data_IF_286508088119
#
_entry.id   IF_286508088119
#
_cell.length_a   1.000
_cell.length_b   1.000
_cell.length_c   1.000
_cell.angle_alpha   90.00
_cell.angle_beta   90.00
_cell.angle_gamma   90.00
#
_symmetry.space_group_name_H-M   'P 1'
#
loop_
_entity.id
_entity.type
_entity.pdbx_description
1 polymer ?
#
# COMPACT_ATOMS: atom_id res chain seq x y z
N UNK A 1 -62.14 14.51 27.64
CA UNK A 1 -60.82 15.33 28.02
C UNK A 1 -59.60 14.10 27.55
N UNK A 2 -58.35 14.62 26.60
CA UNK A 2 -56.97 14.52 26.69
C UNK A 2 -57.40 14.43 24.83
N UNK A 3 -56.63 15.26 24.54
CA UNK A 3 -56.07 15.43 23.07
C UNK A 3 -54.98 16.87 22.88
N UNK A 4 -54.11 16.70 23.59
CA UNK A 4 -53.52 17.82 24.06
C UNK A 4 -52.04 17.20 24.18
N UNK A 5 -51.22 16.02 24.22
CA UNK A 5 -49.57 15.93 24.11
C UNK A 5 -48.92 15.83 23.02
N UNK A 6 -49.50 15.67 22.19
CA UNK A 6 -48.83 15.51 20.78
C UNK A 6 -48.40 16.52 19.72
N UNK A 7 -48.40 17.38 19.75
CA UNK A 7 -48.71 18.49 19.02
C UNK A 7 -47.40 19.70 19.77
N UNK A 8 -46.28 19.32 20.21
CA UNK A 8 -45.09 20.31 20.86
C UNK A 8 -43.17 19.74 19.95
N UNK A 9 -43.75 19.01 18.90
CA UNK A 9 -42.54 18.89 18.49
C UNK A 9 -42.75 18.91 17.25
N UNK A 10 -43.21 19.90 16.61
CA UNK A 10 -43.19 20.34 15.06
C UNK A 10 -42.08 21.63 15.51
N UNK A 11 -41.13 21.09 14.92
CA UNK A 11 -39.75 22.18 14.78
C UNK A 11 -40.09 22.08 12.89
N UNK A 12 -40.14 23.43 12.40
CA UNK A 12 -40.56 23.57 11.35
C UNK A 12 -38.91 23.28 10.81
N UNK A 13 -38.32 22.34 10.28
CA UNK A 13 -37.22 22.11 9.17
C UNK A 13 -36.77 23.53 8.37
N UNK A 14 -36.56 24.02 8.90
CA UNK A 14 -35.46 25.33 7.84
C UNK A 14 -34.87 24.05 6.68
N UNK A 15 -35.35 24.49 5.05
CA UNK A 15 -34.96 23.72 3.72
C UNK A 15 -33.44 23.58 4.56
N UNK A 16 -32.26 22.79 4.27
CA UNK A 16 -31.01 22.65 3.89
C UNK A 16 -30.56 22.99 2.51
N UNK A 17 -30.16 24.73 2.81
CA UNK A 17 -29.67 25.45 1.18
C UNK A 17 -29.20 24.46 1.06
N UNK A 18 -28.98 23.73 0.16
CA UNK A 18 -27.75 22.87 -0.82
C UNK A 18 -26.34 23.94 -1.01
N UNK A 19 -25.58 24.23 0.05
CA UNK A 19 -24.61 25.06 -1.42
C UNK A 19 -24.31 24.91 -2.67
N UNK A 20 -25.41 25.07 -3.66
CA UNK A 20 -24.47 25.33 -4.98
C UNK A 20 -23.90 25.62 -5.39
N UNK A 21 -22.62 25.07 -5.72
CA UNK A 21 -21.27 25.21 -6.17
C UNK A 21 -20.03 25.57 -4.74
N UNK A 22 -19.86 24.52 -4.36
CA UNK A 22 -18.38 24.07 -3.80
C UNK A 22 -17.66 23.14 -5.55
N UNK A 23 -16.71 23.74 -5.59
CA UNK A 23 -15.67 23.04 -6.87
C UNK A 23 -15.94 21.57 -6.81
N UNK A 24 -16.26 20.53 -7.74
CA UNK A 24 -16.29 19.00 -7.24
C UNK A 24 -14.74 19.04 -7.13
N UNK A 25 -13.64 18.88 -6.52
CA UNK A 25 -12.23 18.42 -6.93
C UNK A 25 -12.65 16.66 -7.37
N UNK A 26 -11.54 16.80 -8.71
CA UNK A 26 -11.09 15.96 -8.96
C UNK A 26 -10.88 15.18 -8.05
N UNK A 27 -11.38 13.49 -7.65
CA UNK A 27 -10.74 12.46 -6.57
C UNK A 27 -9.17 12.27 -7.24
N UNK A 28 -8.84 12.00 -8.33
CA UNK A 28 -7.32 12.13 -8.63
C UNK A 28 -6.19 13.17 -8.56
N UNK A 29 -6.92 13.73 -8.27
CA UNK A 29 -6.48 15.41 -7.92
C UNK A 29 -6.31 15.08 -6.68
N UNK A 30 -7.09 15.11 -5.22
CA UNK A 30 -7.53 14.60 -3.90
C UNK A 30 -5.97 13.75 -4.13
N UNK A 31 -5.87 12.53 -4.61
CA UNK A 31 -5.06 11.34 -4.50
C UNK A 31 -3.56 11.85 -4.53
N UNK A 32 -3.19 12.70 -5.79
CA UNK A 32 -2.31 12.74 -6.15
C UNK A 32 -1.10 13.85 -5.34
N UNK A 33 -2.15 15.15 -4.43
CA UNK A 33 -1.64 15.85 -4.13
C UNK A 33 -1.33 15.33 -2.34
N UNK A 34 -1.99 14.47 -1.92
CA UNK A 34 -2.03 13.65 -0.62
C UNK A 34 -0.70 12.63 -0.56
N UNK A 35 -0.73 12.33 -1.73
CA UNK A 35 0.65 11.36 -2.02
C UNK A 35 2.02 11.97 -2.14
N UNK A 36 1.76 13.52 -2.63
CA UNK A 36 2.83 14.42 -2.24
C UNK A 36 3.48 15.12 -1.45
N UNK A 37 1.91 15.33 -0.76
CA UNK A 37 2.42 15.66 0.69
C UNK A 37 3.03 14.81 1.68
N UNK A 38 2.38 13.43 1.47
CA UNK A 38 3.35 12.49 2.82
C UNK A 38 4.78 12.00 1.86
N UNK A 39 5.15 11.60 0.32
CA UNK A 39 6.07 11.10 -0.23
C UNK A 39 7.61 12.29 -0.15
N UNK A 40 7.09 13.68 -0.41
CA UNK A 40 7.79 14.49 -0.61
C UNK A 40 9.26 14.70 0.24
N UNK A 41 8.63 14.79 1.97
CA UNK A 41 9.73 15.04 2.63
C UNK A 41 10.78 13.61 2.51
N UNK A 42 10.73 12.48 2.24
CA UNK A 42 11.02 11.26 2.05
C UNK A 42 12.36 11.23 1.07
N UNK A 43 11.57 11.69 -0.09
CA UNK A 43 12.28 11.35 -1.32
C UNK A 43 13.01 12.84 -1.73
N UNK A 44 12.61 14.07 -1.14
CA UNK A 44 13.12 15.44 -1.34
C UNK A 44 14.62 15.37 -0.41
N UNK A 45 14.42 14.59 1.03
CA UNK A 45 15.92 14.73 1.40
C UNK A 45 16.69 13.80 1.30
N UNK A 46 16.08 12.15 1.16
CA UNK A 46 16.82 11.29 0.46
C UNK A 46 17.62 11.43 -0.97
N UNK A 47 17.39 12.24 -1.70
CA UNK A 47 17.94 12.57 -3.49
C UNK A 47 18.89 13.51 -3.02
N UNK A 48 19.07 14.56 -1.68
CA UNK A 48 19.88 15.81 -1.37
C UNK A 48 21.33 15.04 -0.34
N UNK A 49 20.93 13.34 0.10
CA UNK A 49 21.86 12.94 1.01
C UNK A 49 21.50 13.38 2.43
N UNK A 50 20.36 13.86 3.06
CA UNK A 50 19.87 14.25 4.48
C UNK A 50 19.34 13.95 4.69
N UNK A 51 18.49 12.22 4.41
CA UNK A 51 17.32 11.95 5.26
C UNK A 51 18.21 11.27 6.46
N UNK A 52 18.89 10.58 7.01
CA UNK A 52 19.06 10.57 8.24
C UNK A 52 18.96 11.45 9.13
N UNK A 53 19.83 13.15 8.43
CA UNK A 53 19.70 13.80 9.06
C UNK A 53 18.50 14.46 9.65
N UNK A 54 17.51 14.62 8.89
CA UNK A 54 16.38 15.59 9.23
C UNK A 54 15.00 14.73 9.15
N UNK A 55 15.04 13.18 8.67
CA UNK A 55 14.34 12.32 9.21
C UNK A 55 14.00 12.36 11.06
N UNK A 56 12.22 13.05 11.58
CA UNK A 56 12.25 12.45 13.39
C UNK A 56 12.53 10.72 13.12
N UNK A 57 12.79 10.45 14.38
CA UNK A 57 12.42 9.23 15.04
C UNK A 57 12.24 8.76 15.95
N UNK A 58 10.91 8.42 16.03
CA UNK A 58 9.87 8.38 16.81
C UNK A 58 9.56 6.55 17.00
N UNK A 59 9.34 5.78 18.04
CA UNK A 59 9.28 4.19 18.53
C UNK A 59 9.37 4.30 19.68
N UNK A 60 8.66 3.25 20.28
CA UNK A 60 8.89 2.82 21.54
C UNK A 60 10.52 1.86 21.70
N UNK A 61 11.27 1.99 20.84
CA UNK A 61 12.30 0.71 20.68
C UNK A 61 13.41 1.88 20.03
N UNK A 62 14.28 2.16 20.68
CA UNK A 62 15.37 3.04 20.25
C UNK A 62 16.30 2.25 19.03
N UNK A 63 16.70 1.36 19.15
CA UNK A 63 17.47 0.42 18.42
C UNK A 63 16.83 0.04 16.93
N UNK A 64 15.68 0.33 16.75
CA UNK A 64 15.13 0.84 15.18
C UNK A 64 15.41 1.68 14.06
N UNK A 65 16.35 2.85 14.72
CA UNK A 65 16.33 4.02 14.04
C UNK A 65 16.86 3.70 12.78
N UNK A 66 18.01 2.61 12.72
CA UNK A 66 19.10 2.38 11.72
C UNK A 66 17.77 1.62 10.41
N UNK A 67 17.24 1.36 10.57
CA UNK A 67 16.14 0.45 9.66
C UNK A 67 15.22 1.57 8.93
N UNK A 68 14.70 2.74 9.83
CA UNK A 68 13.47 3.63 9.97
C UNK A 68 13.61 4.23 8.45
N UNK A 69 14.89 4.66 8.08
CA UNK A 69 15.01 5.37 6.75
C UNK A 69 14.66 4.12 5.59
N UNK A 70 15.34 2.86 5.61
CA UNK A 70 15.41 2.34 4.44
C UNK A 70 13.41 1.77 4.19
N UNK A 71 13.34 1.57 5.89
CA UNK A 71 11.70 1.87 6.27
C UNK A 71 10.72 2.31 5.32
N UNK A 72 11.00 3.80 5.62
CA UNK A 72 10.07 5.04 4.77
C UNK A 72 10.23 5.11 3.90
N UNK A 73 11.54 5.01 3.12
CA UNK A 73 11.47 4.84 1.97
C UNK A 73 11.52 3.91 0.47
N UNK A 74 11.71 2.40 1.16
CA UNK A 74 10.85 1.28 0.84
C UNK A 74 9.17 1.53 0.37
N UNK A 75 8.31 1.81 1.54
CA UNK A 75 6.98 2.47 1.75
C UNK A 75 6.77 3.29 0.85
N UNK A 76 7.10 4.25 0.91
CA UNK A 76 6.94 5.23 -0.38
C UNK A 76 6.78 4.63 -1.60
N UNK A 77 8.76 4.10 -2.16
CA UNK A 77 8.62 3.89 -3.45
C UNK A 77 7.78 2.91 -3.68
N UNK A 78 7.12 1.73 -2.94
CA UNK A 78 6.76 0.57 -2.87
C UNK A 78 5.25 1.18 -3.33
N UNK A 79 4.49 2.42 -2.69
CA UNK A 79 3.21 2.96 -2.94
C UNK A 79 3.59 4.00 -4.81
N UNK A 80 4.52 4.17 -4.58
CA UNK A 80 4.50 5.50 -5.61
C UNK A 80 4.74 4.86 -7.18
N UNK A 81 5.69 3.49 -6.96
CA UNK A 81 5.88 3.23 -8.18
C UNK A 81 5.25 2.67 -9.07
N UNK A 82 3.78 2.75 -9.42
CA UNK A 82 2.88 2.27 -10.47
C UNK A 82 2.63 3.88 -10.95
N UNK A 83 2.41 4.75 -9.94
CA UNK A 83 2.39 5.85 -10.86
C UNK A 83 3.43 6.36 -11.22
N UNK A 84 4.84 6.21 -10.86
CA UNK A 84 5.95 6.53 -12.06
C UNK A 84 5.82 5.75 -12.89
N UNK A 85 5.24 4.50 -13.20
CA UNK A 85 5.57 3.99 -14.56
C UNK A 85 4.70 4.39 -15.28
N UNK A 86 3.94 5.38 -14.87
CA UNK A 86 2.87 5.64 -16.38
C UNK A 86 4.21 6.54 -17.39
N UNK A 87 5.44 7.17 -16.35
CA UNK A 87 6.15 7.89 -17.53
C UNK A 87 5.60 9.01 -17.40
N UNK A 88 6.63 10.07 -18.31
CA UNK A 88 6.16 12.13 -18.64
C UNK A 88 5.29 12.07 -19.20
N UNK A 89 4.76 12.70 -19.52
CA UNK A 89 3.47 13.36 -20.09
C UNK A 89 3.17 15.27 -19.95
N UNK A 90 3.01 15.38 -20.68
CA UNK A 90 2.37 16.81 -20.94
C UNK A 90 1.50 17.45 -19.85
N UNK A 91 0.45 17.20 -19.66
CA UNK A 91 -0.16 17.06 -18.67
C UNK A 91 0.65 17.81 -17.34
N UNK A 92 -0.38 18.47 -16.81
CA UNK A 92 0.13 18.97 -15.38
C UNK A 92 0.75 18.10 -14.13
N UNK A 93 -0.31 17.00 -13.72
CA UNK A 93 0.36 15.54 -13.38
C UNK A 93 0.98 14.87 -13.74
N UNK A 94 1.63 14.78 -14.61
CA UNK A 94 2.73 14.19 -15.69
C UNK A 94 3.94 15.13 -15.30
N UNK A 95 3.92 16.51 -15.25
CA UNK A 95 4.63 17.15 -15.06
C UNK A 95 5.67 17.19 -13.34
N UNK A 96 4.42 17.07 -12.59
CA UNK A 96 4.37 16.76 -11.12
C UNK A 96 5.64 14.65 -11.03
N UNK A 97 5.27 14.39 -11.91
CA UNK A 97 5.34 12.43 -11.99
C UNK A 97 6.70 13.00 -12.07
N UNK A 98 7.50 13.61 -13.29
CA UNK A 98 8.68 13.89 -13.54
C UNK A 98 10.04 13.82 -12.40
N UNK A 99 8.90 15.12 -11.89
CA UNK A 99 10.32 15.69 -10.57
C UNK A 99 10.04 14.13 -9.70
N UNK A 100 8.82 14.08 -9.34
CA UNK A 100 9.39 12.50 -8.19
C UNK A 100 9.85 11.24 -8.95
N UNK A 101 9.90 11.77 -10.33
CA UNK A 101 10.82 10.52 -11.05
C UNK A 101 11.83 10.72 -10.37
N UNK A 102 12.61 11.85 -11.53
CA UNK A 102 12.98 12.42 -11.11
C UNK A 102 14.20 12.21 -9.30
N UNK A 103 13.52 12.77 -8.37
CA UNK A 103 13.53 12.38 -7.08
C UNK A 103 13.54 11.52 -6.67
N UNK A 104 13.15 9.87 -7.18
CA UNK A 104 13.40 8.73 -6.83
C UNK A 104 14.54 8.16 -7.16
N UNK A 105 15.05 8.57 -8.31
CA UNK A 105 16.47 7.77 -9.09
C UNK A 105 17.48 8.34 -8.21
N UNK A 106 17.90 9.51 -8.42
CA UNK A 106 18.43 10.45 -6.85
C UNK A 106 18.40 9.40 -5.71
N UNK A 107 17.43 9.23 -5.20
CA UNK A 107 17.52 8.47 -3.72
C UNK A 107 17.30 7.23 -3.68
N UNK A 108 17.41 6.33 -5.27
CA UNK A 108 18.03 5.18 -5.00
C UNK A 108 19.40 5.44 -5.23
N UNK A 109 20.04 5.96 -5.71
CA UNK A 109 21.42 6.38 -6.23
C UNK A 109 22.31 6.25 -4.80
N UNK A 110 21.78 7.46 -4.36
CA UNK A 110 22.43 8.22 -2.33
C UNK A 110 21.88 6.29 -1.97
N UNK A 111 20.66 5.51 -1.50
CA UNK A 111 20.09 4.41 -0.29
C UNK A 111 21.63 3.63 -1.16
N UNK A 112 21.78 2.84 -2.06
CA UNK A 112 22.59 2.33 -2.68
C UNK A 112 24.10 2.70 -2.46
N UNK A 113 24.61 3.88 -2.36
CA UNK A 113 26.25 4.27 -2.74
C UNK A 113 26.75 3.99 -0.95
N UNK A 114 27.55 3.44 -0.90
CA UNK A 114 28.76 3.16 0.66
C UNK A 114 28.95 5.09 0.65
N UNK A 115 29.50 5.64 -0.06
CA UNK A 115 29.62 6.81 -0.03
C UNK A 115 29.05 8.10 0.07
N UNK A 116 27.51 7.79 0.15
CA UNK A 116 26.69 8.15 0.54
C UNK A 116 26.28 8.88 2.24
N UNK A 117 26.42 9.94 2.55
CA UNK A 117 25.70 9.64 4.00
C UNK A 117 24.84 9.22 4.09
N UNK A 118 23.81 8.92 3.60
CA UNK A 118 22.42 8.43 3.27
C UNK A 118 22.31 6.57 2.82
N UNK A 119 23.78 6.11 2.84
CA UNK A 119 23.80 4.92 2.29
C UNK A 119 22.68 3.79 3.68
N UNK A 120 21.94 3.09 3.29
CA UNK A 120 20.54 3.14 3.99
C UNK A 120 20.30 1.60 4.25
N UNK A 121 21.19 0.83 2.78
CA UNK A 121 20.52 -0.50 2.93
C UNK A 121 21.60 -1.34 3.75
N UNK A 122 21.64 -0.99 5.31
CA UNK A 122 21.82 -2.39 6.28
C UNK A 122 21.26 -3.56 6.59
N UNK A 123 22.14 -4.29 5.81
CA UNK A 123 21.41 -5.60 5.92
C UNK A 123 20.98 -6.24 7.35
N UNK A 124 21.85 -5.80 8.47
CA UNK A 124 21.55 -6.26 9.77
C UNK A 124 20.32 -5.40 10.77
N UNK A 125 19.83 -6.03 11.42
CA UNK A 125 19.39 -7.84 11.63
C UNK A 125 17.77 -7.67 10.70
N UNK A 126 17.09 -8.97 11.01
CA UNK A 126 16.22 -9.37 10.00
C UNK A 126 15.09 -8.20 9.88
N UNK A 127 14.61 -7.46 10.58
CA UNK A 127 13.95 -6.29 9.78
C UNK A 127 14.20 -5.90 8.62
N UNK A 128 15.29 -5.82 8.04
CA UNK A 128 15.75 -4.97 6.99
C UNK A 128 15.23 -6.21 5.95
N UNK A 129 15.11 -7.19 6.21
CA UNK A 129 14.53 -7.86 4.74
C UNK A 129 13.11 -7.82 4.43
N UNK A 130 12.19 -7.49 5.36
CA UNK A 130 10.93 -6.53 4.97
C UNK A 130 11.24 -5.38 4.35
N UNK A 131 12.12 -4.21 4.79
CA UNK A 131 11.99 -3.31 3.82
C UNK A 131 13.02 -3.31 2.57
N UNK A 132 13.77 -4.15 2.49
CA UNK A 132 14.42 -4.54 0.97
C UNK A 132 13.38 -5.48 -0.23
N UNK A 133 12.66 -6.24 0.87
CA UNK A 133 11.27 -6.51 -0.23
C UNK A 133 10.28 -5.94 -0.54
N UNK A 134 10.39 -4.89 0.55
CA UNK A 134 8.79 -3.82 -0.10
C UNK A 134 9.81 -2.64 -1.65
N UNK A 135 11.13 -2.88 -1.24
CA UNK A 135 12.14 -1.94 -2.46
C UNK A 135 11.68 -2.44 -3.65
N UNK A 136 12.08 -3.79 -3.74
CA UNK A 136 12.20 -5.16 -4.76
C UNK A 136 10.50 -5.24 -5.09
N UNK A 137 9.53 -4.84 -4.42
CA UNK A 137 8.20 -4.88 -5.20
C UNK A 137 8.25 -3.63 -5.82
N UNK A 138 8.73 -2.60 -5.43
CA UNK A 138 8.60 -1.14 -5.94
C UNK A 138 9.19 -1.06 -7.21
N UNK A 139 10.35 -2.02 -7.56
CA UNK A 139 11.68 -1.90 -8.58
C UNK A 139 10.19 -2.72 -9.62
N UNK A 140 9.54 -3.58 -9.03
CA UNK A 140 9.13 -4.71 -10.32
C UNK A 140 7.65 -4.31 -10.86
N UNK A 141 7.33 -2.85 -10.04
CA UNK A 141 6.18 -1.94 -10.23
C UNK A 141 6.61 -1.05 -11.41
N UNK A 142 7.39 -0.46 -11.23
CA UNK A 142 8.27 0.84 -12.21
C UNK A 142 9.20 0.12 -13.07
N UNK A 143 9.41 -0.63 -13.27
CA UNK A 143 10.46 -1.55 -14.33
C UNK A 143 10.41 -0.46 -15.37
N UNK A 144 10.75 0.09 -15.96
CA UNK A 144 10.69 0.95 -17.70
C UNK A 144 11.16 2.48 -17.22
N UNK A 145 10.03 3.09 -16.08
CA UNK A 145 10.75 4.64 -15.41
C UNK A 145 11.75 4.78 -14.51
N UNK A 146 11.87 3.26 -13.55
CA UNK A 146 12.79 3.59 -12.61
C UNK A 146 14.14 2.29 -13.29
N UNK A 147 13.47 0.79 -13.09
CA UNK A 147 14.74 0.12 -13.38
C UNK A 147 15.53 0.39 -14.58
N UNK A 148 15.32 0.61 -15.60
CA UNK A 148 15.73 0.75 -17.12
C UNK A 148 16.80 1.91 -16.99
N UNK A 149 15.91 3.41 -16.37
CA UNK A 149 16.55 4.66 -15.90
C UNK A 149 17.82 4.70 -14.70
N UNK A 150 17.92 3.11 -13.95
CA UNK A 150 19.20 3.63 -13.83
C UNK A 150 20.57 3.49 -13.96
N UNK A 151 21.87 3.89 -13.77
CA UNK A 151 22.82 3.61 -14.07
C UNK A 151 23.65 2.16 -14.01
N UNK A 152 24.14 1.34 -14.85
CA UNK A 152 24.04 -0.36 -14.68
C UNK A 152 25.02 -0.29 -13.40
N UNK A 153 26.01 0.70 -12.95
CA UNK A 153 27.16 0.61 -11.10
C UNK A 153 25.35 0.52 -10.54
N UNK A 154 24.76 1.10 -10.66
CA UNK A 154 23.52 1.41 -9.37
C UNK A 154 22.84 0.59 -9.29
N UNK A 155 22.41 -0.30 -10.51
CA UNK A 155 21.47 -1.45 -10.87
C UNK A 155 22.14 -2.90 -10.08
N UNK A 156 24.23 -2.90 -10.65
CA UNK A 156 25.20 -3.53 -9.76
C UNK A 156 24.52 -4.03 -8.12
N UNK A 157 24.87 -2.46 -7.81
CA UNK A 157 24.34 -2.02 -6.23
C UNK A 157 22.96 -2.90 -5.79
N UNK A 158 21.98 -2.46 -6.80
CA UNK A 158 20.76 -3.25 -6.02
C UNK A 158 20.87 -4.72 -6.25
N UNK A 159 21.52 -5.30 -7.08
CA UNK A 159 21.53 -6.78 -7.28
C UNK A 159 22.36 -6.89 -5.91
N UNK A 160 23.27 -6.54 -5.38
CA UNK A 160 24.13 -6.74 -4.29
C UNK A 160 23.60 -7.15 -3.21
N UNK A 161 22.60 -6.00 -2.67
CA UNK A 161 22.20 -5.74 -1.65
C UNK A 161 21.17 -6.13 -1.62
N UNK A 162 19.99 -6.86 -2.60
CA UNK A 162 19.35 -8.07 -2.40
C UNK A 162 20.01 -9.42 -2.65
N UNK A 163 20.70 -9.32 -2.75
CA UNK A 163 21.85 -11.07 -2.50
C UNK A 163 21.87 -10.91 -1.04
N UNK A 164 22.77 -9.64 -0.79
CA UNK A 164 23.08 -9.78 0.66
C UNK A 164 22.03 -10.33 1.74
N UNK A 165 20.76 -10.30 1.63
CA UNK A 165 19.67 -10.62 2.23
C UNK A 165 19.46 -11.84 2.35
N UNK A 166 20.19 -12.70 1.73
CA UNK A 166 19.95 -14.56 1.38
C UNK A 166 20.76 -14.77 2.87
N UNK A 167 21.61 -14.27 3.94
CA UNK A 167 21.75 -14.47 5.26
C UNK A 167 21.08 -14.24 6.51
N UNK A 168 19.89 -14.01 6.02
CA UNK A 168 18.47 -13.85 6.73
C UNK A 168 17.58 -15.26 6.44
N UNK A 169 17.65 -15.48 7.85
CA UNK A 169 16.53 -16.62 7.96
C UNK A 169 15.50 -15.77 8.72
N UNK A 170 14.04 -15.81 7.15
CA UNK A 170 12.79 -15.93 7.41
C UNK A 170 12.00 -15.80 8.94
N UNK A 171 11.07 -15.50 9.10
CA UNK A 171 10.03 -16.43 10.35
C UNK A 171 9.13 -17.17 9.45
N UNK A 172 8.50 -18.34 10.28
CA UNK A 172 7.66 -19.29 9.23
C UNK A 172 6.08 -18.61 9.21
N UNK A 173 6.31 -17.51 8.68
CA UNK A 173 4.67 -16.51 8.50
C UNK A 173 4.79 -15.77 7.82
N UNK A 174 4.33 -14.59 7.11
CA UNK A 174 4.20 -13.98 5.79
C UNK A 174 5.83 -13.38 5.78
N UNK A 175 6.75 -13.31 6.53
CA UNK A 175 8.20 -13.08 6.21
C UNK A 175 8.97 -14.08 5.23
N UNK A 176 8.24 -15.25 5.23
CA UNK A 176 8.79 -15.80 3.84
C UNK A 176 8.20 -15.71 2.65
N UNK A 177 6.95 -14.44 2.45
CA UNK A 177 6.78 -13.75 1.34
C UNK A 177 7.99 -12.59 0.75
N UNK A 178 8.97 -12.43 1.59
CA UNK A 178 9.48 -11.19 1.56
C UNK A 178 11.00 -11.93 1.20
N UNK A 179 11.23 -13.03 0.97
CA UNK A 179 12.23 -13.66 0.84
C UNK A 179 11.93 -14.24 -0.63
N UNK A 180 10.89 -14.14 -1.06
CA UNK A 180 10.00 -15.35 -2.49
C UNK A 180 9.89 -13.64 -3.34
N UNK A 181 9.57 -12.17 -2.94
CA UNK A 181 10.00 -11.22 -3.37
C UNK A 181 10.80 -10.82 -3.87
N UNK A 182 12.19 -10.85 -3.03
CA UNK A 182 13.13 -10.21 -3.16
C UNK A 182 14.07 -11.78 -4.51
N UNK A 183 13.76 -12.67 -4.35
CA UNK A 183 13.81 -13.87 -5.57
C UNK A 183 13.38 -13.47 -6.74
N UNK A 184 11.96 -13.59 -6.69
CA UNK A 184 10.93 -13.10 -7.89
C UNK A 184 11.80 -11.59 -8.19
N UNK A 185 12.36 -10.62 -7.55
CA UNK A 185 12.95 -9.40 -8.33
C UNK A 185 14.53 -9.54 -8.86
N UNK A 186 15.11 -10.42 -8.25
CA UNK A 186 16.67 -11.07 -8.77
C UNK A 186 16.30 -11.65 -10.21
N UNK A 187 15.18 -12.87 -10.04
CA UNK A 187 14.81 -13.62 -11.59
C UNK A 187 14.09 -12.74 -12.72
N UNK A 188 13.56 -11.32 -12.36
CA UNK A 188 12.91 -10.27 -12.99
C UNK A 188 14.23 -9.64 -13.63
N UNK A 189 15.56 -9.49 -13.25
CA UNK A 189 16.54 -8.38 -13.73
C UNK A 189 17.69 -9.36 -14.12
N UNK A 190 18.14 -10.58 -13.40
CA UNK A 190 19.17 -11.01 -13.76
C UNK A 190 18.93 -12.49 -14.49
N UNK A 191 17.93 -12.57 -14.70
CA UNK A 191 17.47 -14.03 -14.83
C UNK A 191 17.82 -15.51 -14.08
N UNK A 192 17.94 -15.06 -13.21
CA UNK A 192 18.71 -15.96 -11.94
C UNK A 192 18.36 -15.67 -10.49
N UNK A 193 17.55 -16.84 -9.31
CA UNK A 193 17.24 -16.26 -8.17
C UNK A 193 17.75 -18.27 -7.44
N UNK A 194 18.01 -17.77 -6.51
CA UNK A 194 17.65 -19.18 -5.60
C UNK A 194 15.99 -19.74 -5.51
N UNK A 195 15.91 -21.08 -6.33
CA UNK A 195 15.04 -21.34 -6.71
C UNK A 195 14.12 -21.78 -4.95
N UNK A 196 14.31 -22.57 -3.94
CA UNK A 196 14.61 -22.95 -3.00
C UNK A 196 13.78 -21.77 -2.55
N UNK A 197 14.81 -20.55 -1.81
CA UNK A 197 14.12 -19.63 -1.62
C UNK A 197 12.31 -18.69 -1.84
N UNK A 198 12.11 -18.43 -2.99
CA UNK A 198 11.54 -19.10 -3.90
C UNK A 198 10.08 -19.03 -4.00
N UNK A 199 10.29 -20.43 -3.88
CA UNK A 199 9.14 -21.98 -3.99
C UNK A 199 8.42 -21.84 -2.87
N UNK A 200 9.64 -21.78 -1.56
CA UNK A 200 9.22 -22.72 -0.77
C UNK A 200 7.92 -21.59 -0.19
N UNK A 201 7.82 -20.29 0.14
CA UNK A 201 7.12 -19.21 0.55
C UNK A 201 5.53 -19.62 -0.07
N UNK A 202 5.40 -20.02 -1.62
CA UNK A 202 4.38 -20.26 -2.20
C UNK A 202 3.42 -21.76 -1.91
N UNK A 203 4.54 -22.79 -1.89
CA UNK A 203 3.97 -23.99 -1.32
C UNK A 203 3.34 -23.77 0.10
N UNK A 204 4.10 -23.20 0.81
CA UNK A 204 3.56 -23.38 1.79
C UNK A 204 2.31 -22.15 2.36
N UNK A 205 1.90 -21.15 1.66
CA UNK A 205 0.88 -20.40 1.49
C UNK A 205 -0.15 -21.32 0.85
N UNK A 206 -0.30 -22.17 -0.36
CA UNK A 206 -1.08 -22.36 -1.22
C UNK A 206 -1.49 -23.77 -0.24
N UNK A 207 -0.57 -24.45 0.50
CA UNK A 207 -0.89 -26.17 0.62
C UNK A 207 -1.35 -25.86 2.10
N UNK A 208 -0.69 -25.12 2.95
CA UNK A 208 -0.66 -25.64 4.44
C UNK A 208 -1.29 -23.85 5.12
N UNK A 209 -1.03 -22.58 5.32
CA UNK A 209 -1.51 -21.43 5.33
C UNK A 209 -2.80 -21.09 4.60
N UNK A 210 -3.59 -21.85 4.04
CA UNK A 210 -5.15 -21.45 3.72
C UNK A 210 -6.42 -21.90 4.37
N UNK A 211 -6.93 -20.60 5.16
CA UNK A 211 -7.85 -21.30 6.12
C UNK A 211 -9.00 -21.09 5.17
N UNK A 212 -9.32 -20.90 3.79
CA UNK A 212 -10.94 -20.54 3.47
C UNK A 212 -11.07 -19.03 2.95
N UNK A 213 -11.99 -18.88 2.04
CA UNK A 213 -12.61 -17.57 2.40
C UNK A 213 -12.19 -16.58 1.77
N UNK A 214 -10.60 -16.74 0.87
CA UNK A 214 -9.09 -15.97 0.67
C UNK A 214 -8.42 -15.44 1.44
N UNK A 215 -8.65 -16.01 2.63
CA UNK A 215 -7.78 -15.52 4.20
C UNK A 215 -6.74 -16.78 4.58
N UNK A 216 -5.94 -16.56 4.53
CA UNK A 216 -4.50 -16.75 4.69
C UNK A 216 -4.22 -16.48 6.18
N UNK A 217 -3.99 -17.65 7.23
CA UNK A 217 -2.89 -17.95 8.71
C UNK A 217 -2.12 -17.26 7.87
N UNK A 218 -1.41 -16.17 9.20
CA UNK A 218 -0.28 -15.29 9.54
C UNK A 218 1.14 -16.39 9.92
N UNK A 219 0.89 -17.65 10.08
CA UNK A 219 1.56 -18.45 10.68
C UNK A 219 0.75 -19.59 11.40
N UNK A 220 1.26 -20.45 12.34
CA UNK A 220 0.47 -21.26 12.70
C UNK A 220 -1.00 -21.36 13.08
N UNK A 221 -0.54 -20.20 14.03
CA UNK A 221 -1.65 -19.84 14.69
C UNK A 221 -2.43 -18.65 13.67
N UNK A 222 -3.72 -18.75 13.83
CA UNK A 222 -4.38 -17.59 12.90
C UNK A 222 -4.04 -16.45 13.87
N UNK A 223 -4.32 -14.96 13.07
CA UNK A 223 -4.95 -13.97 13.76
C UNK A 223 -5.72 -13.01 12.75
N UNK A 224 -6.96 -12.56 13.78
CA UNK A 224 -7.56 -11.44 12.79
C UNK A 224 -7.22 -10.65 12.99
N UNK A 225 -6.56 -10.24 11.32
CA UNK A 225 -5.57 -8.84 10.97
C UNK A 225 -5.67 -8.15 9.81
N UNK A 226 -4.96 -7.58 9.14
CA UNK A 226 -5.21 -7.09 7.98
C UNK A 226 -3.47 -7.45 7.36
N UNK A 227 -2.73 -8.38 7.44
CA UNK A 227 -1.91 -8.70 7.07
C UNK A 227 -2.02 -9.55 5.59
N UNK A 228 -3.30 -10.08 5.96
CA UNK A 228 -3.63 -11.00 4.25
C UNK A 228 -3.55 -9.65 3.00
N UNK A 229 -4.13 -8.33 3.77
CA UNK A 229 -4.38 -7.52 3.04
C UNK A 229 -3.32 -6.23 2.46
N UNK A 230 -2.33 -6.41 3.32
CA UNK A 230 -1.05 -5.22 3.81
C UNK A 230 0.15 -5.98 2.97
N UNK A 231 0.12 -7.60 3.09
CA UNK A 231 1.67 -8.00 2.75
C UNK A 231 0.99 -9.64 1.83
N UNK A 232 0.39 -10.31 2.34
CA UNK A 232 -0.06 -11.78 1.96
C UNK A 232 -0.05 -11.59 0.11
N UNK A 233 -1.42 -11.24 0.16
CA UNK A 233 -1.94 -11.12 -1.47
C UNK A 233 -1.56 -10.22 -2.11
N UNK A 234 -0.97 -9.02 -1.94
CA UNK A 234 -0.08 -8.00 -2.70
C UNK A 234 1.06 -8.64 -3.56
N UNK A 235 1.90 -9.40 -2.22
CA UNK A 235 3.25 -10.19 -2.60
C UNK A 235 2.89 -11.38 -3.74
N UNK A 236 2.15 -12.25 -2.75
CA UNK A 236 1.95 -13.77 -3.53
C UNK A 236 1.26 -13.42 -5.28
N UNK A 237 0.44 -12.04 -5.42
CA UNK A 237 0.23 -11.77 -7.00
C UNK A 237 1.08 -11.30 -7.69
N UNK A 238 2.09 -10.43 -7.27
CA UNK A 238 3.35 -10.17 -7.73
C UNK A 238 4.25 -11.04 -8.32
N UNK A 239 4.63 -12.05 -7.14
CA UNK A 239 5.84 -12.99 -7.25
C UNK A 239 5.29 -14.09 -8.17
N UNK A 240 3.95 -14.23 -8.06
CA UNK A 240 3.27 -15.51 -9.02
C UNK A 240 2.80 -15.19 -10.27
N UNK A 241 3.10 -13.62 -10.49
CA UNK A 241 3.04 -12.96 -11.89
C UNK A 241 4.29 -13.36 -13.12
N UNK A 242 5.39 -13.13 -11.41
CA UNK A 242 7.26 -13.32 -12.37
C UNK A 242 7.05 -14.70 -12.84
N UNK A 243 6.91 -16.01 -11.71
CA UNK A 243 7.05 -17.01 -12.04
C UNK A 243 6.42 -17.80 -12.90
N UNK A 244 5.16 -17.12 -12.93
CA UNK A 244 4.34 -17.51 -14.73
C UNK A 244 4.98 -17.00 -16.11
N UNK A 245 5.64 -15.79 -16.06
CA UNK A 245 6.42 -15.30 -16.87
C UNK A 245 7.23 -16.00 -17.08
N UNK A 246 7.80 -16.56 -16.18
CA UNK A 246 9.27 -17.72 -16.22
C UNK A 246 9.03 -19.00 -16.58
N UNK A 247 7.63 -19.08 -16.75
CA UNK A 247 7.70 -20.62 -16.74
C UNK A 247 7.56 -21.71 -15.24
N UNK A 248 7.65 -21.06 -14.81
CA UNK A 248 8.17 -21.94 -13.64
C UNK A 248 6.66 -22.44 -13.21
N UNK A 249 6.80 -23.83 -12.57
CA UNK A 249 5.54 -24.37 -12.19
C UNK A 249 4.28 -24.02 -11.37
N UNK A 250 4.44 -23.38 -10.28
CA UNK A 250 4.08 -22.69 -9.02
C UNK A 250 3.36 -21.52 -9.40
N UNK A 251 4.00 -21.00 -11.10
CA UNK A 251 3.19 -19.84 -11.30
C UNK A 251 1.60 -20.36 -11.99
N UNK A 252 1.19 -21.11 -12.32
CA UNK A 252 0.11 -21.50 -12.54
C UNK A 252 -0.97 -21.64 -11.67
N UNK A 253 -0.69 -21.20 -10.20
CA UNK A 253 -1.35 -21.38 -9.25
C UNK A 253 -1.94 -19.88 -9.22
N UNK A 254 -1.19 -18.82 -9.76
CA UNK A 254 -1.51 -16.95 -10.16
C UNK A 254 -3.15 -16.95 -10.37
N UNK A 255 -3.67 -17.83 -11.23
CA UNK A 255 -5.26 -17.70 -11.31
C UNK A 255 -6.15 -18.01 -10.23
N UNK A 256 -5.81 -18.86 -9.73
CA UNK A 256 -6.76 -19.10 -7.72
C UNK A 256 -6.23 -18.29 -7.11
N UNK A 257 -4.86 -17.77 -6.90
CA UNK A 257 -4.53 -16.24 -6.57
C UNK A 257 -5.30 -15.26 -6.65
N UNK A 258 -5.51 -15.04 -7.88
CA UNK A 258 -6.22 -13.60 -8.30
C UNK A 258 -7.27 -13.98 -8.09
N UNK A 259 -8.52 -14.91 -7.69
CA UNK A 259 -9.64 -15.26 -7.74
C UNK A 259 -10.26 -14.92 -6.12
N UNK A 260 -9.10 -15.65 -5.39
CA UNK A 260 -9.12 -15.52 -3.59
C UNK A 260 -9.03 -13.72 -3.10
N UNK A 261 -7.85 -12.79 -4.12
CA UNK A 261 -7.28 -11.44 -4.64
C UNK A 261 -8.87 -11.04 -4.60
N UNK A 262 -9.57 -11.26 -5.69
CA UNK A 262 -10.46 -10.65 -6.03
C UNK A 262 -11.86 -10.20 -4.73
N UNK A 263 -12.06 -11.86 -4.08
CA UNK A 263 -12.86 -12.35 -2.72
C UNK A 263 -12.47 -11.20 -1.92
N UNK A 264 -11.34 -11.36 -1.40
CA UNK A 264 -10.77 -10.41 -0.32
C UNK A 264 -11.13 -8.62 -0.60
N UNK A 265 -11.05 -8.30 -1.65
CA UNK A 265 -11.07 -6.93 -2.44
C UNK A 265 -12.60 -6.78 -2.38
N UNK A 266 -13.61 -7.80 -2.18
CA UNK A 266 -14.66 -7.31 -1.56
C UNK A 266 -15.38 -7.48 -0.42
N UNK A 267 -14.48 -8.22 0.62
CA UNK A 267 -14.53 -8.21 1.79
C UNK A 267 -14.51 -6.40 2.59
N UNK A 268 -12.50 -6.39 1.90
CA UNK A 268 -12.03 -4.91 2.31
C UNK A 268 -12.94 -4.04 1.80
N UNK A 269 -13.89 -3.66 0.53
CA UNK A 269 -14.58 -2.76 0.55
C UNK A 269 -15.92 -2.49 1.03
N UNK A 270 -16.37 -3.70 1.64
CA UNK A 270 -17.48 -3.74 2.48
C UNK A 270 -16.96 -3.09 3.77
N UNK A 271 -16.40 -3.01 4.85
CA UNK A 271 -15.76 -2.78 5.67
C UNK A 271 -15.71 -1.51 5.80
N UNK A 272 -15.33 -0.74 4.72
CA UNK A 272 -15.22 0.87 4.76
C UNK A 272 -16.50 1.20 5.39
N UNK A 273 -16.54 2.21 6.02
CA UNK A 273 -18.16 2.99 6.77
C UNK A 273 -18.18 4.11 5.83
N UNK A 274 -20.06 4.55 5.79
CA UNK A 274 -19.99 5.68 5.20
C UNK A 274 -18.91 6.92 5.52
N UNK A 275 -18.28 7.00 6.83
CA UNK A 275 -17.64 7.81 7.26
C UNK A 275 -16.00 7.82 6.60
N UNK A 276 -15.60 6.70 6.02
CA UNK A 276 -14.30 6.39 5.61
C UNK A 276 -13.50 5.90 7.02
N UNK A 277 -14.10 5.30 7.89
CA UNK A 277 -13.28 4.29 8.67
C UNK A 277 -13.49 2.96 8.64
N UNK A 278 -12.79 2.00 9.24
CA UNK A 278 -12.52 0.80 9.14
C UNK A 278 -12.66 0.23 10.80
N UNK A 279 -12.64 -1.32 10.93
CA UNK A 279 -12.29 -1.73 12.23
C UNK A 279 -11.27 -1.58 12.69
N UNK A 280 -10.88 -1.37 13.96
CA UNK A 280 -9.13 -1.53 14.30
C UNK A 280 -9.11 -3.15 14.76
N UNK A 281 -8.65 -3.90 13.75
CA UNK A 281 -8.52 -5.20 13.53
C UNK A 281 -6.82 -5.66 14.35
N UNK A 282 -6.68 -6.03 14.95
CA UNK A 282 -5.19 -7.00 14.86
C UNK A 282 -4.28 -5.96 15.18
N UNK A 283 -2.69 -6.42 14.71
CA UNK A 283 -1.65 -5.56 14.69
C UNK A 283 -1.66 -4.45 13.54
N UNK A 284 -0.44 -3.79 13.81
CA UNK A 284 0.00 -2.54 13.02
C UNK A 284 -0.92 -1.58 12.29
N UNK A 285 -2.40 -1.27 13.33
CA UNK A 285 -3.10 -0.07 12.71
C UNK A 285 -2.51 1.09 12.68
N UNK A 286 -0.80 1.72 13.10
CA UNK A 286 -0.23 2.66 12.58
C UNK A 286 -0.12 2.83 11.30
N UNK A 287 -0.39 1.62 10.42
CA UNK A 287 0.12 1.94 9.02
C UNK A 287 -1.19 2.12 8.39
N UNK A 288 -2.25 2.71 8.52
CA UNK A 288 -3.34 3.61 8.30
C UNK A 288 -4.22 3.12 7.42
N UNK A 289 -4.66 3.63 6.31
CA UNK A 289 -5.13 3.23 4.97
C UNK A 289 -4.59 2.34 4.18
N UNK A 290 -2.86 1.84 5.01
CA UNK A 290 -1.95 0.90 4.12
C UNK A 290 -2.85 -0.19 3.73
N UNK A 291 -4.00 -0.92 5.38
CA UNK A 291 -4.75 -1.65 5.15
C UNK A 291 -5.82 -2.30 3.89
N UNK A 292 -6.08 -1.51 3.12
CA UNK A 292 -5.99 -1.23 1.60
C UNK A 292 -5.43 -1.72 0.56
N UNK A 293 -4.24 -2.24 0.73
CA UNK A 293 -3.15 -2.51 -0.33
C UNK A 293 -3.62 -3.21 -1.29
N UNK A 294 -4.12 -4.37 -0.43
CA UNK A 294 -4.83 -5.61 -1.61
C UNK A 294 -6.11 -5.01 -2.76
N UNK A 295 -6.71 -4.11 -2.04
CA UNK A 295 -8.11 -3.66 -2.96
C UNK A 295 -7.45 -2.30 -3.84
N UNK A 296 -6.05 -1.77 -3.28
CA UNK A 296 -6.10 -0.75 -4.48
C UNK A 296 -5.18 -1.40 -5.55
N UNK A 297 -4.51 -2.81 -5.05
CA UNK A 297 -3.42 -3.49 -6.05
C UNK A 297 -5.05 -4.15 -7.12
N UNK A 298 -5.88 -4.16 -6.53
CA UNK A 298 -7.02 -5.10 -7.30
C UNK A 298 -7.70 -4.26 -8.18
N UNK A 299 -7.87 -2.78 -8.03
CA UNK A 299 -8.17 -2.32 -8.85
C UNK A 299 -6.83 -1.45 -9.76
N UNK A 300 -5.98 -1.22 -9.31
CA UNK A 300 -4.71 -1.56 -10.33
C UNK A 300 -4.76 -2.72 -11.56
N UNK A 301 -4.61 -3.97 -11.14
CA UNK A 301 -4.46 -4.74 -11.70
C UNK A 301 -6.06 -5.13 -12.60
N UNK A 302 -7.54 -4.63 -11.95
CA UNK A 302 -8.40 -4.98 -12.79
C UNK A 302 -9.12 -6.53 -12.27
N UNK A 303 -8.55 -6.75 -11.32
CA UNK A 303 -9.05 -8.06 -10.59
C UNK A 303 -10.22 -7.95 -9.57
N UNK A 304 -11.05 -6.42 -9.91
CA UNK A 304 -12.23 -6.33 -8.66
C UNK A 304 -13.20 -7.44 -9.34
N UNK A 305 -14.03 -7.87 -7.99
CA UNK A 305 -14.86 -8.50 -8.31
C UNK A 305 -15.98 -8.16 -9.04
N UNK A 306 -17.00 -8.71 -10.25
CA UNK A 306 -17.98 -8.43 -11.18
C UNK A 306 -19.06 -7.48 -10.77
N UNK A 307 -19.40 -7.52 -9.28
CA UNK A 307 -20.64 -7.14 -8.44
C UNK A 307 -19.97 -5.54 -7.94
N UNK A 308 -18.71 -5.15 -8.45
CA UNK A 308 -18.47 -3.90 -8.05
C UNK A 308 -17.32 -3.39 -8.95
N UNK A 309 -18.24 -1.94 -9.05
CA UNK A 309 -17.47 -0.87 -9.81
C UNK A 309 -16.16 -0.40 -9.70
N UNK A 310 -15.36 0.03 -10.38
CA UNK A 310 -14.37 0.84 -10.18
C UNK A 310 -14.68 1.76 -9.67
N UNK A 311 -15.42 3.04 -10.30
CA UNK A 311 -15.99 3.98 -9.40
C UNK A 311 -16.27 3.89 -7.91
N UNK A 312 -17.18 2.99 -7.95
CA UNK A 312 -17.46 2.64 -6.61
C UNK A 312 -16.23 2.05 -5.70
N UNK A 313 -14.83 1.61 -6.20
CA UNK A 313 -14.16 1.51 -5.10
C UNK A 313 -13.14 2.57 -5.24
N UNK A 314 -12.88 3.61 -6.34
CA UNK A 314 -12.69 4.49 -5.91
C UNK A 314 -13.31 5.57 -5.14
N UNK A 315 -14.74 5.71 -4.99
CA UNK A 315 -15.60 6.61 -4.34
C UNK A 315 -14.79 6.15 -2.59
N UNK A 316 -14.84 4.81 -2.27
CA UNK A 316 -14.66 4.32 -0.81
C UNK A 316 -12.91 5.17 -0.77
N UNK A 317 -12.37 4.85 -1.23
CA UNK A 317 -11.20 5.20 -0.81
C UNK A 317 -10.70 6.16 -1.44
N UNK A 318 -11.22 7.11 -1.80
CA UNK A 318 -11.31 8.40 -1.72
C UNK A 318 -11.77 9.18 -0.14
N UNK A 319 -12.88 8.46 0.08
CA UNK A 319 -13.36 8.78 1.53
C UNK A 319 -12.47 8.37 2.91
N UNK A 320 -11.92 7.36 2.85
CA UNK A 320 -10.75 6.38 3.82
C UNK A 320 -9.27 8.06 3.63
N UNK A 321 -9.16 7.77 2.36
CA UNK A 321 -7.89 8.59 2.11
C UNK A 321 -7.92 10.49 2.84
N UNK A 322 -9.29 11.30 2.44
CA UNK A 322 -9.65 12.24 2.94
C UNK A 322 -10.06 12.32 4.41
N UNK A 323 -10.75 11.04 4.90
CA UNK A 323 -10.77 10.94 6.59
C UNK A 323 -9.72 10.91 7.29
N UNK A 324 -8.28 10.03 6.48
CA UNK A 324 -6.73 9.98 6.92
C UNK A 324 -6.56 11.58 7.18
N UNK A 325 -6.37 11.88 5.95
CA UNK A 325 -5.19 12.99 5.54
C UNK A 325 -6.15 14.36 5.58
N UNK A 326 -7.32 14.47 5.68
CA UNK A 326 -8.25 15.98 5.53
C UNK A 326 -7.20 17.07 6.27
N UNK A 327 -7.34 16.72 7.89
CA UNK A 327 -6.36 17.68 8.51
C UNK A 327 -5.27 17.69 8.70
N UNK A 328 -4.04 18.03 9.38
CA UNK A 328 -2.97 17.79 9.14
C UNK A 328 -2.33 16.97 10.94
N UNK A 329 -3.18 16.38 11.35
CA UNK A 329 -2.98 15.84 12.70
C UNK A 329 -1.92 14.62 12.58
N UNK A 330 -2.13 14.01 11.24
CA UNK A 330 -0.68 12.96 11.16
C UNK A 330 0.38 13.67 10.48
N UNK A 331 0.69 15.05 10.52
CA UNK A 331 2.09 15.32 10.01
C UNK A 331 2.72 16.08 10.96
N UNK A 332 3.84 15.86 11.96
CA UNK A 332 4.84 16.96 12.43
C UNK A 332 4.15 18.26 11.49
N UNK A 333 5.23 19.40 12.49
CA UNK A 333 4.85 20.93 11.94
C UNK A 333 6.16 20.85 10.69
N UNK A 334 6.83 19.55 10.86
CA UNK A 334 8.07 19.92 9.17
C UNK A 334 7.31 18.74 8.18
N UNK A 335 6.17 18.70 8.52
CA UNK A 335 5.36 17.62 7.56
C UNK A 335 6.13 16.34 7.18
N UNK A 336 6.80 15.23 8.82
CA UNK A 336 6.76 14.39 8.62
C UNK A 336 5.28 13.55 9.19
N UNK A 337 5.17 12.60 8.63
CA UNK A 337 4.39 11.68 9.50
C UNK A 337 4.70 11.04 10.59
N UNK A 338 3.73 11.21 11.72
CA UNK A 338 3.77 10.31 12.85
C UNK A 338 3.48 9.00 13.43
N UNK A 339 3.59 8.46 14.56
CA UNK A 339 3.30 7.44 14.75
C UNK A 339 1.64 7.44 15.13
N UNK A 340 1.31 6.79 14.48
CA UNK A 340 -0.08 6.03 15.32
C UNK A 340 -1.38 6.55 14.42
N UNK A 341 -2.08 5.72 14.49
CA UNK A 341 -3.38 5.65 13.23
C UNK A 341 -4.48 6.87 13.32
N UNK A 342 -4.42 8.11 14.06
CA UNK A 342 -4.85 9.34 13.69
C UNK A 342 -4.87 10.40 14.48
N UNK A 343 -3.46 11.45 14.05
CA UNK A 343 -3.01 11.63 15.37
C UNK A 343 -1.60 10.95 16.09
N UNK A 344 -0.98 11.83 16.70
CA UNK A 344 -0.04 11.12 17.66
C UNK A 344 -0.42 9.64 18.95
N UNK A 345 -0.04 8.38 18.40
CA UNK A 345 -0.70 7.72 19.38
C UNK A 345 0.54 6.54 19.79
N UNK A 346 1.28 6.44 20.33
CA UNK A 346 2.52 5.97 20.49
C UNK A 346 1.65 4.57 21.45
N UNK A 347 1.14 4.64 21.72
CA UNK A 347 0.15 3.09 22.44
C UNK A 347 -0.48 2.01 21.84
N UNK A 348 -0.89 2.18 20.42
CA UNK A 348 -1.19 1.66 19.64
C UNK A 348 0.02 0.83 18.98
N UNK A 349 0.96 1.30 18.75
CA UNK A 349 2.44 0.70 17.93
C UNK A 349 2.58 -0.29 18.66
N UNK A 350 2.81 -0.97 18.18
CA UNK A 350 3.86 -2.43 18.52
C UNK A 350 5.56 -1.59 18.99
N UNK A 351 6.50 -2.62 19.44
CA UNK A 351 7.66 -2.02 19.55
C UNK A 351 8.55 -1.60 18.54
N UNK A 352 8.25 -2.67 17.25
CA UNK A 352 9.12 -2.94 16.01
C UNK A 352 8.45 -1.37 15.27
N UNK A 353 7.56 -0.71 15.68
CA UNK A 353 6.53 0.07 14.80
C UNK A 353 7.86 1.65 14.93
N UNK A 354 7.99 2.39 13.80
CA UNK A 354 8.52 3.69 14.21
C UNK A 354 7.71 4.36 13.21
N UNK A 355 8.77 5.73 13.11
CA UNK A 355 8.26 6.69 12.15
C UNK A 355 8.55 6.29 10.47
N UNK A 356 9.78 5.21 9.87
CA UNK A 356 10.18 4.99 8.83
C UNK A 356 8.25 4.10 8.44
N UNK A 357 7.61 3.23 9.14
CA UNK A 357 6.74 2.26 9.48
C UNK A 357 5.42 2.94 8.92
N UNK A 358 5.57 4.05 9.14
CA UNK A 358 3.58 4.30 9.03
C UNK A 358 3.53 5.19 7.57
N UNK A 359 4.73 5.00 6.46
CA UNK A 359 4.66 5.10 5.49
C UNK A 359 3.73 4.03 4.60
N UNK A 360 3.52 3.03 4.98
CA UNK A 360 2.87 2.03 4.25
C UNK A 360 1.76 2.50 4.14
N UNK A 361 1.05 3.47 4.67
CA UNK A 361 -0.17 4.00 3.71
C UNK A 361 0.24 4.18 2.49
N UNK A 362 1.50 4.39 1.95
CA UNK A 362 1.32 4.85 0.41
C UNK A 362 0.75 3.98 -0.49
N UNK A 363 0.44 2.37 -0.01
CA UNK A 363 -0.22 1.58 -0.58
C UNK A 363 -1.33 2.04 -1.24
N UNK A 364 -2.25 3.07 -0.96
CA UNK A 364 -3.68 2.75 -1.12
C UNK A 364 -3.61 3.77 -2.45
N UNK A 365 -2.81 4.47 -2.56
CA UNK A 365 -2.33 4.98 -3.92
C UNK A 365 -1.87 4.13 -4.98
N UNK A 366 -2.07 2.54 -4.89
CA UNK A 366 -1.70 2.43 -6.29
C UNK A 366 -2.11 2.15 -7.57
N UNK A 367 -3.67 2.80 -7.19
CA UNK A 367 -4.27 3.17 -8.61
C UNK A 367 -4.35 4.13 -9.91
N UNK A 368 -3.43 4.69 -9.09
CA UNK A 368 -2.50 6.37 -9.49
C UNK A 368 -1.87 5.56 -11.17
N UNK A 369 -1.75 4.40 -10.80
CA UNK A 369 -1.15 3.89 -11.91
C UNK A 369 -1.46 3.74 -13.03
N UNK A 370 -3.30 3.83 -12.77
CA UNK A 370 -3.85 3.87 -13.50
C UNK A 370 -4.40 5.27 -14.74
N UNK A 371 -4.03 4.94 -15.68
CA UNK A 371 -4.11 6.33 -16.77
C UNK A 371 -5.57 7.15 -16.32
N UNK A 372 -5.26 7.99 -16.45
CA UNK A 372 -6.27 9.71 -16.10
C UNK A 372 -7.72 9.42 -17.10
N UNK A 373 -7.37 8.45 -18.28
CA UNK A 373 -8.78 8.07 -18.92
C UNK A 373 -8.98 6.53 -18.74
N UNK A 374 -8.51 6.12 -17.32
CA UNK A 374 -9.50 4.99 -17.12
C UNK A 374 -10.66 5.13 -16.55
N UNK A 375 -11.78 3.99 -16.64
CA UNK A 375 -12.35 3.74 -16.14
C UNK A 375 -12.56 4.23 -14.69
N UNK A 376 -11.90 3.65 -13.93
CA UNK A 376 -11.75 3.95 -12.53
C UNK A 376 -11.28 5.19 -11.83
N UNK A 377 -11.23 6.32 -12.80
CA UNK A 377 -10.78 8.00 -12.36
C UNK A 377 -12.16 8.44 -13.56
N UNK A 378 -12.73 8.10 -14.31
CA UNK A 378 -13.61 8.44 -15.07
C UNK A 378 -15.38 8.29 -14.83
N UNK A 379 -15.55 7.47 -13.98
CA UNK A 379 -16.80 7.21 -13.83
C UNK A 379 -17.26 8.22 -12.61
N UNK A 380 -18.54 8.62 -12.44
CA UNK A 380 -19.16 9.37 -11.45
C UNK A 380 -18.99 9.11 -9.68
N UNK A 381 -19.56 10.15 -8.98
CA UNK A 381 -19.41 9.09 -7.91
C UNK A 381 -20.49 7.96 -7.24
N UNK A 382 -19.82 6.75 -6.82
CA UNK A 382 -20.83 5.71 -6.43
C UNK A 382 -20.98 5.66 -5.21
N UNK A 383 -22.08 5.24 -4.43
CA UNK A 383 -21.44 4.46 -3.23
C UNK A 383 -21.19 3.38 -3.43
N UNK A 384 -20.44 3.11 -2.16
CA UNK A 384 -19.74 1.40 -1.92
C UNK A 384 -20.52 0.94 -1.38
N UNK A 385 -20.57 -0.93 -1.10
CA UNK A 385 -21.57 -1.09 -0.01
C UNK A 385 -22.10 -1.33 0.95
N UNK A 386 -21.00 -0.52 1.90
CA UNK A 386 -21.54 -0.26 3.27
C UNK A 386 -22.28 1.31 3.34
N UNK A 387 -21.94 2.11 2.55
CA UNK A 387 -23.14 3.35 2.31
C UNK A 387 -23.83 3.32 1.41
N UNK A 388 -24.26 2.31 0.97
CA UNK A 388 -25.31 1.79 0.17
C UNK A 388 -26.34 1.41 1.17
N UNK A 389 -25.54 0.45 1.64
CA UNK A 389 -26.92 -0.06 3.31
C UNK A 389 -27.18 0.50 3.87
N UNK A 390 -26.61 1.42 4.51
CA UNK A 390 -27.11 1.96 5.55
C UNK A 390 -27.69 2.96 5.19
N UNK A 391 -27.65 3.78 3.68
CA UNK A 391 -28.75 4.55 3.12
C UNK A 391 -30.01 3.65 2.79
N UNK A 392 -30.41 2.44 3.40
CA UNK A 392 -31.23 2.01 2.65
C UNK A 392 -31.26 1.35 1.19
N UNK A 393 -30.45 1.79 0.59
CA UNK A 393 -30.27 0.62 -0.64
C UNK A 393 -29.79 -0.75 -0.81
N UNK A 394 -30.16 -1.66 -1.37
CA UNK A 394 -29.97 -2.96 -1.88
C UNK A 394 -28.81 -2.74 -2.24
N UNK A 395 -27.98 -4.03 -1.78
CA UNK A 395 -26.76 -4.57 -1.79
C UNK A 395 -26.17 -5.92 -1.85
N UNK A 396 -26.00 -6.92 -3.00
CA UNK A 396 -26.06 -7.88 -3.12
C UNK A 396 -25.61 -9.11 -2.03
N UNK A 397 -26.30 -10.36 -1.61
CA UNK A 397 -25.86 -10.74 -0.82
C UNK A 397 -24.14 -11.60 -0.98
N UNK A 398 -23.77 -11.39 0.44
CA UNK A 398 -22.19 -11.79 0.38
C UNK A 398 -22.05 -13.59 0.30
N UNK A 399 -20.89 -13.78 -0.40
CA UNK A 399 -20.82 -15.44 -0.57
C UNK A 399 -19.30 -15.61 -0.24
N UNK A 400 -19.42 -16.71 0.16
CA UNK A 400 -17.67 -17.41 0.26
C UNK A 400 -17.39 -17.97 -0.99
N UNK A 401 -16.40 -17.91 -0.97
CA UNK A 401 -15.62 -19.08 -2.20
C UNK A 401 -15.24 -20.13 -1.51
N UNK A 402 -15.39 -21.51 -2.16
CA UNK A 402 -14.73 -22.63 -1.77
C UNK A 402 -14.12 -22.78 -2.81
N UNK A 403 -12.39 -23.13 -3.26
CA UNK A 403 -11.46 -23.31 -3.84
C UNK A 403 -10.11 -23.95 -3.21
#
# INVERSE_FOLDING_TARGET
MSNSFFNRFKKEEEPIIMEENAPVIDDRVIWVSTLQKIAFPVLNNLARGSLRKSMPYESNNADGRKFAYLEAFARVFNGIAPWLELGVDASEEGKVREKYLRLTLKSIKNAVSTNSNDYIFVVEPKQSLVDVALFAQGLLRAKTQVWLNLPMDVQARIIRELKNTRIIAPFENHWLLFTSMIEATLLEFTGECDKERLTYAISKFRDELYVGDAIYSNGEDFELDYFNSLVIHPMLNDILAVMRKYGLQDGEFLDVQLMRSSRLSSQLERIISPEGTYPLLGKSLSYRCGVFHLLSQAALLKILPRNISPAQVRSALTKVIQKQFEGNQNFNSEGWLICGLNGSQTEICEDNINTGSVYACCAIFLPLGLKASDVFWKGPFEEWSNLKAWNGHQIPKDQSINF
#
